data_IF_029222849513
#
_entry.id   IF_029222849513
#
_cell.length_a   1.000
_cell.length_b   1.000
_cell.length_c   1.000
_cell.angle_alpha   90.00
_cell.angle_beta   90.00
_cell.angle_gamma   90.00
#
_symmetry.space_group_name_H-M   'P 1'
#
loop_
_entity.id
_entity.type
_entity.pdbx_description
1 polymer ?
#
# COMPACT_ATOMS: atom_id res chain seq x y z
N UNK A 1 24.37 51.74 -7.10
CA UNK A 1 24.07 50.65 -5.42
C UNK A 1 23.48 50.15 -5.78
N UNK A 2 22.63 48.58 -6.50
CA UNK A 2 21.85 47.87 -6.61
C UNK A 2 21.05 47.13 -5.02
N UNK A 3 19.81 47.18 -4.70
CA UNK A 3 19.84 46.46 -3.63
C UNK A 3 20.24 45.10 -3.85
N UNK A 4 20.89 44.05 -3.28
CA UNK A 4 20.63 42.89 -3.44
C UNK A 4 19.74 41.92 -2.69
N UNK A 5 18.41 41.64 -3.51
CA UNK A 5 17.52 41.21 -2.69
C UNK A 5 17.72 39.81 -2.89
N UNK A 6 18.14 39.55 -1.17
CA UNK A 6 18.56 38.15 -0.87
C UNK A 6 17.15 37.21 -0.90
N UNK A 7 17.02 36.43 -2.10
CA UNK A 7 16.16 35.29 -2.30
C UNK A 7 16.01 34.38 -1.18
N UNK A 8 15.71 34.56 0.05
CA UNK A 8 15.29 33.43 1.02
C UNK A 8 15.01 32.30 0.58
N UNK A 9 15.33 30.94 0.20
CA UNK A 9 15.01 30.04 -0.14
C UNK A 9 14.07 29.04 0.46
N UNK A 10 12.69 29.20 0.01
CA UNK A 10 11.79 28.94 0.75
C UNK A 10 12.09 27.14 0.94
N UNK A 11 11.81 27.51 2.74
CA UNK A 11 11.81 25.90 3.25
C UNK A 11 10.69 24.73 2.82
N UNK A 12 10.91 23.88 1.87
CA UNK A 12 9.85 23.15 1.67
C UNK A 12 9.59 21.84 3.06
N UNK A 13 8.32 22.19 3.93
CA UNK A 13 8.03 21.24 4.39
C UNK A 13 8.36 19.62 4.26
N UNK A 14 8.48 18.92 4.78
CA UNK A 14 8.70 17.22 4.15
C UNK A 14 7.03 16.93 4.86
N UNK A 15 6.72 16.96 3.58
CA UNK A 15 4.95 16.00 3.68
C UNK A 15 5.75 14.49 3.83
N UNK A 16 4.86 13.78 5.85
CA UNK A 16 4.95 12.69 5.82
C UNK A 16 3.99 12.02 5.17
N UNK A 17 4.30 10.87 3.95
CA UNK A 17 3.03 10.57 3.34
C UNK A 17 3.17 8.90 4.59
N UNK A 18 1.77 8.80 4.59
CA UNK A 18 1.65 7.58 5.50
C UNK A 18 0.90 6.38 4.59
N UNK A 19 1.68 5.27 4.47
CA UNK A 19 1.09 4.30 3.88
C UNK A 19 -0.33 3.99 4.06
N UNK A 20 -1.02 3.38 3.25
CA UNK A 20 -2.92 3.41 3.41
C UNK A 20 -2.93 2.11 2.56
N UNK A 21 -4.21 1.16 2.44
CA UNK A 21 -4.58 0.27 1.47
C UNK A 21 -4.33 0.39 0.00
N UNK A 22 -3.91 -0.02 -0.63
CA UNK A 22 -3.87 0.56 -2.22
C UNK A 22 -4.32 -0.53 -3.24
N UNK A 23 -5.67 -1.32 -2.93
CA UNK A 23 -6.40 -2.27 -3.40
C UNK A 23 -7.81 -1.75 -2.56
N UNK A 24 -8.77 -1.48 -3.60
CA UNK A 24 -10.29 -1.99 -3.63
C UNK A 24 -10.60 -2.80 -3.23
N UNK A 25 -11.31 -3.46 -2.24
CA UNK A 25 -11.33 -5.26 -1.33
C UNK A 25 -12.42 -4.92 -0.77
N UNK A 26 -13.55 -6.09 -1.33
CA UNK A 26 -14.73 -5.99 -0.67
C UNK A 26 -14.58 -6.72 0.92
N UNK A 27 -15.66 -5.94 1.53
CA UNK A 27 -15.35 -5.88 2.90
C UNK A 27 -13.68 -4.84 4.01
N UNK A 28 -13.34 -4.09 3.04
CA UNK A 28 -12.42 -2.97 2.93
C UNK A 28 -12.72 -2.18 4.89
N UNK A 29 -12.21 -2.80 6.12
CA UNK A 29 -12.24 -2.37 7.15
C UNK A 29 -12.28 -1.21 7.40
N UNK A 30 -11.89 -0.19 6.64
CA UNK A 30 -11.41 1.23 6.91
C UNK A 30 -12.31 2.45 7.50
N UNK A 31 -13.47 2.05 7.20
CA UNK A 31 -14.48 3.12 7.89
C UNK A 31 -15.09 2.08 9.20
N UNK A 32 -14.79 0.92 9.99
CA UNK A 32 -15.21 0.43 10.90
C UNK A 32 -13.28 1.29 12.33
N UNK A 33 -12.42 1.11 11.52
CA UNK A 33 -11.05 1.13 12.27
C UNK A 33 -11.30 2.56 13.67
N UNK A 34 -12.26 3.38 13.66
CA UNK A 34 -12.75 4.21 14.98
C UNK A 34 -13.49 3.18 16.09
N UNK A 35 -14.29 2.33 15.37
CA UNK A 35 -14.94 1.56 16.34
C UNK A 35 -14.57 0.76 16.65
N UNK A 36 -13.17 -0.01 16.31
CA UNK A 36 -12.15 -0.98 16.50
C UNK A 36 -11.19 -0.64 17.44
N UNK A 37 -10.89 0.54 17.42
CA UNK A 37 -9.78 1.39 18.22
C UNK A 37 -10.03 0.75 19.99
N UNK A 38 -11.23 1.07 20.51
CA UNK A 38 -11.62 0.21 22.19
C UNK A 38 -11.61 -1.13 22.40
N UNK A 39 -11.55 -1.70 21.40
CA UNK A 39 -11.10 -3.35 21.47
C UNK A 39 -9.92 -3.59 21.07
N UNK A 40 -9.15 -2.99 20.83
CA UNK A 40 -7.75 -3.60 20.33
C UNK A 40 -6.64 -3.62 21.62
N UNK A 41 -5.90 -4.09 21.91
CA UNK A 41 -5.14 -4.53 23.31
C UNK A 41 -4.45 -3.35 23.73
N UNK A 42 -4.35 -2.81 24.75
CA UNK A 42 -3.28 -1.69 24.65
C UNK A 42 -1.82 -2.00 24.00
N UNK A 43 -1.61 -3.21 24.48
CA UNK A 43 0.11 -3.76 24.52
C UNK A 43 -0.33 -5.36 23.95
N UNK A 44 0.44 -5.62 23.00
CA UNK A 44 0.54 -6.91 21.92
C UNK A 44 1.92 -7.29 21.96
N UNK A 45 2.32 -8.97 21.89
CA UNK A 45 4.28 -8.80 21.22
C UNK A 45 3.77 -8.68 20.02
N UNK A 46 3.37 -9.31 19.08
CA UNK A 46 3.16 -10.11 17.21
C UNK A 46 1.45 -8.99 16.87
N UNK A 47 1.63 -8.77 15.70
CA UNK A 47 0.50 -9.35 14.79
C UNK A 47 0.69 -10.45 14.29
N UNK A 48 -0.70 -10.51 13.95
CA UNK A 48 -1.41 -11.66 12.60
C UNK A 48 -2.34 -11.32 12.31
N UNK A 49 -2.38 -11.30 11.37
CA UNK A 49 -3.80 -10.88 10.57
C UNK A 49 -4.25 -12.17 9.43
N UNK A 50 -5.45 -13.18 9.74
CA UNK A 50 -5.36 -13.87 9.09
C UNK A 50 -6.44 -14.07 7.71
N UNK A 51 -6.67 -13.18 7.41
CA UNK A 51 -7.70 -12.46 6.46
C UNK A 51 -7.18 -10.70 6.09
N UNK A 52 -6.23 -10.88 5.32
CA UNK A 52 -5.94 -9.41 5.52
C UNK A 52 -6.67 -8.25 4.85
N UNK A 53 -6.74 -9.12 3.00
CA UNK A 53 -7.83 -8.65 2.08
C UNK A 53 -6.97 -6.96 1.80
N UNK A 54 -7.85 -6.11 1.90
CA UNK A 54 -6.76 -5.04 0.93
C UNK A 54 -5.71 -4.56 2.77
N UNK A 55 -6.20 -5.05 3.75
CA UNK A 55 -4.89 -4.13 4.88
C UNK A 55 -5.22 -3.37 5.64
N UNK A 56 -6.34 -2.87 5.66
CA UNK A 56 -7.05 -1.70 6.10
C UNK A 56 -6.50 -1.44 8.09
N UNK A 57 -6.20 -3.01 8.48
CA UNK A 57 -6.28 -2.62 10.11
C UNK A 57 -4.69 -2.83 10.34
N UNK A 58 -3.79 -3.61 9.37
CA UNK A 58 -2.50 -3.76 9.16
C UNK A 58 -2.12 -2.26 9.01
N UNK A 59 -2.51 -1.64 7.94
CA UNK A 59 -2.14 -0.23 7.85
C UNK A 59 -2.32 1.09 8.62
N UNK A 60 -3.29 0.49 9.78
CA UNK A 60 -4.09 1.50 10.62
C UNK A 60 -2.85 1.15 11.93
N UNK A 61 -2.59 0.34 12.25
CA UNK A 61 -1.83 -0.29 13.42
C UNK A 61 -0.37 0.14 12.91
N UNK A 62 0.10 -0.20 11.95
CA UNK A 62 1.56 0.87 11.26
C UNK A 62 1.65 1.96 11.63
N UNK A 63 0.94 2.56 11.08
CA UNK A 63 0.48 4.47 11.30
C UNK A 63 0.34 4.98 12.84
N UNK A 64 -0.19 4.42 13.54
CA UNK A 64 -0.61 4.72 14.61
C UNK A 64 1.25 4.06 15.62
N UNK A 65 1.95 3.87 14.75
CA UNK A 65 3.45 3.33 15.94
C UNK A 65 2.87 2.17 16.88
N UNK A 66 1.72 1.27 16.74
CA UNK A 66 1.47 -0.06 17.56
C UNK A 66 2.13 -1.46 16.87
N UNK A 67 2.66 -1.25 15.58
CA UNK A 67 3.74 -2.24 15.12
C UNK A 67 5.12 -2.23 15.09
N UNK A 68 5.86 -1.22 15.48
CA UNK A 68 7.09 -0.80 15.84
C UNK A 68 7.83 -2.08 16.54
N UNK A 69 8.50 -2.37 16.09
CA UNK A 69 9.52 -3.89 16.39
C UNK A 69 8.87 -5.16 17.09
N UNK A 70 7.81 -5.33 16.41
CA UNK A 70 6.93 -6.38 16.20
C UNK A 70 7.19 -7.37 15.29
N UNK A 71 6.60 -8.58 15.63
CA UNK A 71 6.44 -9.45 14.37
C UNK A 71 5.28 -9.61 13.81
N UNK A 72 5.18 -9.49 12.40
CA UNK A 72 4.14 -9.00 11.75
C UNK A 72 3.76 -10.24 10.69
N UNK A 73 2.73 -10.69 11.05
CA UNK A 73 2.29 -11.69 10.01
C UNK A 73 0.80 -11.59 8.95
N UNK A 74 1.12 -11.60 7.89
CA UNK A 74 0.03 -11.20 6.85
C UNK A 74 0.02 -11.98 6.37
N UNK A 75 -1.96 -13.22 6.82
CA UNK A 75 -1.88 -14.15 5.54
C UNK A 75 -3.79 -13.97 4.69
N UNK A 76 -3.58 -14.56 3.51
CA UNK A 76 -4.88 -14.67 2.65
C UNK A 76 -5.01 -15.94 2.24
N UNK A 77 -5.90 -16.17 1.50
CA UNK A 77 -5.99 -18.15 0.82
C UNK A 77 -6.00 -17.20 -0.56
N UNK A 78 -6.65 -15.69 -1.00
CA UNK A 78 -5.95 -15.46 -2.30
C UNK A 78 -4.23 -15.30 -2.66
N UNK A 79 -3.57 -16.47 -3.20
CA UNK A 79 -2.53 -15.91 -3.40
C UNK A 79 -2.08 -14.56 -4.50
N UNK A 80 -2.92 -14.24 -5.04
CA UNK A 80 -2.80 -12.84 -6.22
C UNK A 80 -2.48 -12.00 -4.83
N UNK A 81 -3.23 -11.86 -4.14
CA UNK A 81 -3.63 -10.94 -3.34
C UNK A 81 -1.91 -10.82 -2.52
N UNK A 82 -1.71 -12.07 -2.13
CA UNK A 82 -0.32 -12.55 -1.25
C UNK A 82 1.19 -11.71 -1.80
N UNK A 83 0.81 -12.47 -3.21
CA UNK A 83 1.61 -11.73 -4.55
C UNK A 83 1.67 -10.45 -4.86
N UNK A 84 0.83 -9.43 -4.54
CA UNK A 84 0.90 -8.09 -4.99
C UNK A 84 1.19 -7.51 -3.46
N UNK A 85 1.32 -8.18 -2.24
CA UNK A 85 1.79 -7.14 -1.66
C UNK A 85 3.34 -7.99 -1.25
N UNK A 86 4.20 -8.85 -1.83
CA UNK A 86 5.38 -9.49 -1.61
C UNK A 86 5.80 -8.83 -2.97
N UNK A 87 5.35 -8.19 -4.14
CA UNK A 87 5.70 -7.35 -5.35
C UNK A 87 6.12 -6.21 -4.40
N UNK A 88 4.98 -5.57 -3.90
CA UNK A 88 5.01 -4.29 -3.50
C UNK A 88 6.36 -4.37 -2.67
N UNK A 89 6.34 -5.47 -1.66
CA UNK A 89 7.92 -5.04 -0.52
C UNK A 89 8.67 -5.60 -1.48
N UNK A 90 8.81 -5.91 -2.56
CA UNK A 90 10.55 -6.58 -3.03
C UNK A 90 11.02 -6.28 -4.17
N UNK A 91 10.12 -5.43 -5.19
CA UNK A 91 10.16 -5.19 -6.75
C UNK A 91 9.07 -3.98 -6.74
N UNK A 92 8.94 -2.89 -6.43
CA UNK A 92 8.09 -1.61 -6.59
C UNK A 92 8.29 -0.98 -7.60
N UNK A 93 9.44 -0.51 -7.67
CA UNK A 93 10.24 -0.02 -8.94
C UNK A 93 9.76 -0.16 -9.94
N UNK A 94 10.10 -1.60 -10.17
CA UNK A 94 9.88 -2.34 -10.95
C UNK A 94 8.58 -2.63 -11.87
N UNK A 95 7.27 -2.63 -10.91
CA UNK A 95 6.11 -2.85 -10.78
C UNK A 95 5.45 -1.32 -11.06
N UNK A 96 5.80 -0.30 -10.58
CA UNK A 96 5.64 1.40 -11.23
C UNK A 96 5.56 1.33 -12.69
N UNK A 97 7.02 1.22 -13.12
CA UNK A 97 7.42 1.51 -14.21
C UNK A 97 6.73 0.67 -15.32
N UNK A 98 6.36 -0.37 -15.21
CA UNK A 98 5.21 -1.37 -15.69
C UNK A 98 4.35 -0.66 -16.01
N UNK A 99 3.71 -0.05 -14.60
CA UNK A 99 2.37 0.61 -14.07
C UNK A 99 1.83 1.72 -15.13
N UNK A 100 3.03 2.64 -15.11
CA UNK A 100 3.33 3.93 -15.86
C UNK A 100 3.44 3.40 -17.16
N UNK A 101 4.00 2.48 -17.83
CA UNK A 101 4.51 2.07 -19.02
C UNK A 101 3.13 2.19 -19.99
N UNK A 102 3.27 2.07 -21.61
CA UNK A 102 2.06 2.00 -22.37
C UNK A 102 1.40 0.40 -22.91
N UNK A 103 1.80 -0.26 -21.30
CA UNK A 103 0.97 -1.47 -21.56
C UNK A 103 -0.61 -1.56 -20.93
N UNK A 104 -0.61 -0.92 -20.15
CA UNK A 104 -1.98 -0.83 -19.16
C UNK A 104 -2.48 0.73 -19.54
N UNK A 105 -3.15 0.74 -20.36
CA UNK A 105 -4.07 2.20 -20.59
C UNK A 105 -5.34 1.67 -20.38
N UNK A 106 -5.80 2.68 -20.00
CA UNK A 106 -7.27 2.55 -19.80
C UNK A 106 -8.44 2.84 -20.50
N UNK A 107 -8.17 1.79 -21.71
CA UNK A 107 -8.88 1.76 -22.68
C UNK A 107 -10.00 0.13 -22.62
N UNK A 108 -11.04 -0.04 -22.95
CA UNK A 108 -12.14 -1.24 -22.82
C UNK A 108 -11.45 -2.30 -23.70
N UNK A 109 -10.70 -2.09 -24.59
CA UNK A 109 -9.98 -3.11 -25.64
C UNK A 109 -8.62 -3.68 -25.04
N UNK A 110 -8.18 -2.23 -24.12
CA UNK A 110 -6.61 -2.92 -23.63
C UNK A 110 -7.03 -3.80 -22.58
N UNK A 111 -8.11 -3.21 -21.78
CA UNK A 111 -8.46 -4.27 -19.99
C UNK A 111 -8.93 -5.52 -20.37
N UNK A 112 -9.84 -6.24 -21.56
CA UNK A 112 -10.15 -7.26 -22.07
C UNK A 112 -8.42 -7.81 -22.88
N UNK A 113 -8.00 -7.59 -23.13
CA UNK A 113 -6.88 -7.97 -24.26
C UNK A 113 -5.75 -8.55 -22.68
N UNK A 114 -5.67 -7.90 -21.95
CA UNK A 114 -4.57 -7.83 -21.18
C UNK A 114 -5.35 -9.27 -20.06
N UNK A 115 -6.88 -8.66 -19.37
CA UNK A 115 -7.61 -10.16 -18.97
C UNK A 115 -7.45 -11.44 -19.17
N UNK A 116 -7.48 -11.08 -21.07
CA UNK A 116 -7.05 -12.48 -21.21
C UNK A 116 -5.37 -13.34 -21.19
N UNK A 117 -4.56 -12.36 -20.94
CA UNK A 117 -2.89 -13.03 -20.66
C UNK A 117 -2.90 -14.02 -20.00
N UNK A 118 -1.87 -14.46 -19.93
CA UNK A 118 -1.35 -15.17 -18.65
C UNK A 118 -0.46 -14.43 -18.45
N UNK A 119 0.26 -14.32 -17.01
CA UNK A 119 1.50 -13.70 -16.21
C UNK A 119 2.25 -14.36 -16.31
N UNK A 120 3.57 -13.86 -17.04
CA UNK A 120 4.53 -14.22 -17.09
C UNK A 120 5.87 -14.62 -15.87
N UNK A 121 5.51 -13.79 -15.06
CA UNK A 121 5.88 -13.69 -13.57
C UNK A 121 5.64 -12.99 -12.63
N UNK A 122 6.00 -12.87 -11.26
CA UNK A 122 5.58 -12.89 -10.02
C UNK A 122 5.11 -11.20 -10.11
N UNK A 123 5.63 -10.62 -10.79
CA UNK A 123 5.37 -9.00 -10.93
C UNK A 123 4.53 -8.35 -12.23
N UNK A 124 4.00 -9.72 -12.91
CA UNK A 124 3.10 -9.55 -14.48
C UNK A 124 1.73 -10.13 -13.67
N UNK A 125 2.20 -11.19 -12.36
CA UNK A 125 0.75 -11.64 -11.81
C UNK A 125 -0.09 -10.88 -10.98
#
# INVERSE_FOLDING_TARGET
MMPTVLLEAEKKEKVIIKPEPFLKWAGGKSQLLKQFEAFLPSKFNNYLEPFVGGGAVFFYLYNTGRLKGKKIILIDSNEELINCFLVIKENVERLISILKGPKYVNKKKVYYRIRAQQPRDKVER
#
